data_IF_964722583994
#
_entry.id   IF_964722583994
#
_cell.length_a   1.000
_cell.length_b   1.000
_cell.length_c   1.000
_cell.angle_alpha   90.00
_cell.angle_beta   90.00
_cell.angle_gamma   90.00
#
_symmetry.space_group_name_H-M   'P 1'
#
loop_
_entity.id
_entity.type
_entity.pdbx_description
1 polymer ?
#
# COMPACT_ATOMS: atom_id res chain seq x y z
N UNK A 1 -21.22 -4.00 17.71
CA UNK A 1 -21.49 -3.28 16.22
C UNK A 1 -20.74 -3.78 14.91
N UNK A 2 -21.42 -4.58 14.34
CA UNK A 2 -21.52 -5.16 13.33
C UNK A 2 -21.56 -4.34 11.71
N UNK A 3 -22.23 -2.80 11.67
CA UNK A 3 -22.20 -1.97 10.96
C UNK A 3 -21.04 -1.82 10.51
N UNK A 4 -20.22 -1.16 11.70
CA UNK A 4 -19.02 -0.25 11.19
C UNK A 4 -18.35 -1.65 10.80
N UNK A 5 -18.32 -2.83 11.16
CA UNK A 5 -17.14 -4.40 10.79
C UNK A 5 -17.52 -4.09 9.26
N UNK A 6 -19.11 -4.57 8.70
CA UNK A 6 -18.72 -4.49 7.08
C UNK A 6 -18.87 -3.49 6.64
N UNK A 7 -19.11 -2.31 7.15
CA UNK A 7 -18.34 -0.98 6.48
C UNK A 7 -16.96 -1.23 6.52
N UNK A 8 -16.25 -1.41 7.20
CA UNK A 8 -13.98 -1.72 6.80
C UNK A 8 -14.43 -2.81 6.30
N UNK A 9 -14.78 -3.68 6.08
CA UNK A 9 -14.87 -5.28 5.44
C UNK A 9 -15.21 -5.14 4.11
N UNK A 10 -16.46 -4.25 3.48
CA UNK A 10 -16.87 -4.09 2.30
C UNK A 10 -15.27 -3.08 1.50
N UNK A 11 -14.75 -2.43 2.12
CA UNK A 11 -13.71 -1.95 1.59
C UNK A 11 -12.23 -2.75 1.05
N UNK A 12 -11.99 -3.97 2.52
CA UNK A 12 -11.00 -4.90 1.57
C UNK A 12 -11.69 -5.58 1.17
N UNK A 13 -12.88 -6.14 0.86
CA UNK A 13 -13.30 -7.07 -0.21
C UNK A 13 -13.16 -6.52 -1.47
N UNK A 14 -13.22 -4.99 -1.82
CA UNK A 14 -13.05 -4.34 -2.78
C UNK A 14 -12.00 -4.39 -3.36
N UNK A 15 -11.00 -4.33 -2.49
CA UNK A 15 -9.49 -4.19 -2.75
C UNK A 15 -9.04 -5.34 -3.13
N UNK A 16 -9.65 -7.04 -2.62
CA UNK A 16 -9.09 -7.97 -3.11
C UNK A 16 -9.57 -8.06 -4.55
N UNK A 17 -10.77 -7.79 -4.36
CA UNK A 17 -11.48 -8.24 -6.10
C UNK A 17 -10.47 -6.81 -7.66
N UNK A 18 -10.71 -5.68 -6.76
CA UNK A 18 -9.85 -4.83 -7.95
C UNK A 18 -8.53 -5.30 -7.98
N UNK A 19 -7.88 -6.03 -7.01
CA UNK A 19 -6.18 -6.24 -7.39
C UNK A 19 -6.30 -7.68 -8.17
N UNK A 20 -7.05 -8.80 -8.35
CA UNK A 20 -7.57 -9.88 -8.80
C UNK A 20 -7.42 -9.66 -10.58
N UNK A 21 -8.21 -8.25 -10.86
CA UNK A 21 -9.06 -8.40 -12.14
C UNK A 21 -7.77 -7.65 -12.43
N UNK A 22 -7.16 -6.60 -12.07
CA UNK A 22 -6.07 -5.48 -12.38
C UNK A 22 -4.96 -5.92 -13.79
N UNK A 23 -4.19 -7.30 -13.00
CA UNK A 23 -3.19 -8.30 -13.96
C UNK A 23 -3.56 -7.75 -15.49
N UNK A 24 -4.48 -8.89 -15.81
CA UNK A 24 -4.96 -8.52 -16.65
C UNK A 24 -6.00 -7.45 -17.71
N UNK A 25 -6.58 -6.30 -16.99
CA UNK A 25 -6.89 -5.16 -17.60
C UNK A 25 -5.62 -4.39 -17.64
N UNK A 26 -4.72 -4.29 -16.65
CA UNK A 26 -3.68 -3.61 -17.18
C UNK A 26 -2.64 -3.78 -18.18
N UNK A 27 -2.58 -5.70 -18.68
CA UNK A 27 -1.98 -5.71 -19.73
C UNK A 27 -2.89 -5.05 -21.46
N UNK A 28 -3.92 -5.34 -21.15
CA UNK A 28 -4.79 -4.89 -21.65
C UNK A 28 -5.00 -3.72 -22.64
N UNK A 29 -4.95 -3.13 -21.58
CA UNK A 29 -5.59 -1.66 -21.66
C UNK A 29 -3.90 -0.41 -21.50
N UNK A 30 -3.25 -1.03 -20.69
CA UNK A 30 -1.88 -0.53 -20.64
C UNK A 30 -2.38 0.52 -18.94
N UNK A 31 -0.76 0.37 -18.00
CA UNK A 31 -0.80 0.80 -16.95
C UNK A 31 -1.38 2.29 -16.81
N UNK A 32 -1.30 3.45 -17.50
CA UNK A 32 -1.50 4.62 -17.81
C UNK A 32 -3.14 4.71 -17.01
N UNK A 33 -3.74 3.90 -18.29
CA UNK A 33 -5.48 4.31 -18.55
C UNK A 33 -6.25 3.23 -17.51
N UNK A 34 -5.17 2.51 -17.13
CA UNK A 34 -5.82 1.52 -15.66
C UNK A 34 -5.97 2.41 -14.36
N UNK A 35 -4.87 3.15 -14.50
CA UNK A 35 -4.42 4.23 -13.17
C UNK A 35 -5.54 5.37 -12.74
N UNK A 36 -5.18 6.44 -14.36
CA UNK A 36 -6.50 6.96 -14.70
C UNK A 36 -7.77 6.72 -14.13
N UNK A 37 -8.48 5.19 -14.97
CA UNK A 37 -9.68 4.79 -14.28
C UNK A 37 -9.62 4.59 -12.97
N UNK A 38 -8.78 3.92 -12.32
CA UNK A 38 -8.71 3.82 -11.02
C UNK A 38 -9.17 5.36 -10.12
N UNK A 39 -8.51 6.21 -10.26
CA UNK A 39 -8.78 7.68 -9.63
C UNK A 39 -9.88 8.04 -10.02
N UNK A 40 -10.73 7.74 -10.93
CA UNK A 40 -12.08 8.39 -11.51
C UNK A 40 -12.75 7.36 -10.36
N UNK A 41 -12.56 6.29 -10.38
CA UNK A 41 -13.39 5.24 -9.62
C UNK A 41 -13.55 5.39 -7.84
N UNK A 42 -12.33 5.93 -7.47
CA UNK A 42 -11.77 6.72 -6.27
C UNK A 42 -12.81 7.61 -6.31
N UNK A 43 -12.51 8.87 -6.94
CA UNK A 43 -13.38 10.00 -6.51
C UNK A 43 -14.64 10.42 -6.62
N UNK A 44 -15.19 8.99 -7.78
CA UNK A 44 -16.82 8.69 -7.55
C UNK A 44 -17.34 8.05 -6.14
N UNK A 45 -16.37 6.94 -5.79
CA UNK A 45 -16.32 6.39 -4.87
C UNK A 45 -16.87 6.96 -3.27
N UNK A 46 -15.42 8.19 -3.24
CA UNK A 46 -15.45 9.06 -2.11
C UNK A 46 -16.69 9.88 -1.93
N UNK A 47 -16.83 10.42 -3.55
CA UNK A 47 -18.14 11.13 -3.68
C UNK A 47 -19.61 10.37 -3.04
N UNK A 48 -19.78 9.34 -3.56
CA UNK A 48 -20.93 7.99 -3.42
C UNK A 48 -21.01 8.16 -1.57
N UNK A 49 -19.75 8.03 -1.19
CA UNK A 49 -19.64 7.75 0.34
C UNK A 49 -20.19 8.70 1.08
N UNK A 50 -19.98 9.47 0.89
CA UNK A 50 -20.00 11.30 1.45
C UNK A 50 -21.67 11.23 1.20
N UNK A 51 -22.17 11.37 0.47
CA UNK A 51 -23.75 11.22 0.32
C UNK A 51 -24.17 10.15 0.53
N UNK A 52 -24.10 9.51 1.01
CA UNK A 52 -24.91 7.66 1.95
C UNK A 52 -25.66 8.42 2.52
N UNK A 53 -27.00 8.10 2.52
CA UNK A 53 -27.88 8.09 3.46
C UNK A 53 -28.80 6.99 4.49
N UNK A 54 -28.04 5.44 3.83
CA UNK A 54 -28.72 4.81 4.57
C UNK A 54 -26.83 3.69 4.71
N UNK A 55 -27.16 2.67 5.64
CA UNK A 55 -25.63 1.73 5.52
C UNK A 55 -25.67 1.28 4.21
N UNK A 56 -26.15 0.29 3.33
CA UNK A 56 -26.69 -0.40 2.58
C UNK A 56 -25.48 0.07 1.16
N UNK A 57 -26.20 1.60 1.20
CA UNK A 57 -25.13 2.33 0.31
C UNK A 57 -23.85 3.12 0.89
N UNK A 58 -23.54 3.14 1.89
CA UNK A 58 -22.19 3.14 2.55
C UNK A 58 -21.43 1.57 2.52
N UNK A 59 -21.39 0.49 2.61
CA UNK A 59 -21.54 -0.27 2.61
C UNK A 59 -20.91 -0.05 1.17
N UNK A 60 -21.68 -0.57 -0.30
CA UNK A 60 -21.68 -0.51 -1.94
C UNK A 60 -20.56 0.60 -1.85
N UNK A 61 -20.53 1.83 -1.62
CA UNK A 61 -19.56 3.03 -1.86
C UNK A 61 -18.22 3.15 -1.63
N UNK A 62 -17.81 2.16 -0.01
CA UNK A 62 -17.07 1.34 0.43
C UNK A 62 -16.50 0.55 -0.30
N UNK A 63 -17.27 -0.59 -1.32
CA UNK A 63 -16.66 -2.06 -2.03
C UNK A 63 -15.99 -1.27 -3.27
N UNK A 64 -17.07 -0.11 -3.93
CA UNK A 64 -16.41 0.13 -5.16
C UNK A 64 -15.21 1.36 -5.04
N UNK A 65 -14.67 2.08 -3.86
CA UNK A 65 -13.82 2.44 -3.15
C UNK A 65 -12.38 1.58 -3.08
N UNK A 66 -12.83 0.70 -2.80
CA UNK A 66 -11.86 -0.62 -2.31
C UNK A 66 -11.32 -1.12 -3.52
N UNK A 67 -12.24 -1.59 -5.00
CA UNK A 67 -11.90 -1.95 -6.03
C UNK A 67 -10.65 -1.08 -6.61
N UNK A 68 -11.48 0.48 -6.50
CA UNK A 68 -9.95 1.84 -6.87
C UNK A 68 -8.63 1.39 -6.29
N UNK A 69 -8.93 1.12 -4.96
CA UNK A 69 -7.72 0.69 -3.95
C UNK A 69 -7.04 -0.12 -4.69
N UNK A 70 -7.35 -1.39 -4.73
CA UNK A 70 -6.69 -2.57 -5.25
C UNK A 70 -5.92 -2.44 -6.53
N UNK A 71 -6.15 -1.43 -7.65
CA UNK A 71 -6.12 -2.01 -8.83
C UNK A 71 -4.75 -0.75 -8.73
N UNK A 72 -5.39 0.25 -8.19
CA UNK A 72 -4.19 1.70 -7.73
C UNK A 72 -2.80 0.55 -6.90
N UNK A 73 -2.90 0.16 -6.00
CA UNK A 73 -2.22 -0.32 -5.17
C UNK A 73 -1.00 -1.94 -6.26
N UNK A 74 -1.82 -2.66 -6.98
CA UNK A 74 -1.11 -3.31 -7.89
C UNK A 74 -0.15 -2.26 -8.79
N UNK A 75 -0.99 -1.32 -9.44
CA UNK A 75 -0.66 -1.28 -10.66
C UNK A 75 0.11 0.17 -10.81
N UNK A 76 0.22 1.10 -9.93
CA UNK A 76 1.42 1.87 -9.40
C UNK A 76 2.37 1.28 -8.80
N UNK A 77 2.59 0.66 -8.48
CA UNK A 77 4.25 0.29 -8.23
C UNK A 77 5.04 -0.53 -9.51
N UNK A 78 4.02 -1.05 -10.24
CA UNK A 78 4.17 -2.32 -11.60
C UNK A 78 4.77 -0.79 -12.28
N UNK A 79 3.98 0.17 -12.65
CA UNK A 79 4.21 1.42 -13.41
C UNK A 79 5.52 2.17 -13.02
N UNK A 80 5.63 2.24 -11.98
CA UNK A 80 6.84 2.58 -11.52
C UNK A 80 8.05 1.91 -11.48
N UNK A 81 8.15 1.11 -11.47
CA UNK A 81 9.22 -0.66 -11.65
C UNK A 81 9.44 -0.21 -12.99
N UNK A 82 8.65 -0.39 -14.37
CA UNK A 82 8.73 0.05 -15.86
C UNK A 82 9.11 1.02 -16.08
N UNK A 83 8.88 2.26 -15.76
CA UNK A 83 9.39 3.84 -16.09
C UNK A 83 10.44 3.74 -15.69
N UNK A 84 11.21 3.47 -14.18
CA UNK A 84 11.86 4.01 -13.23
C UNK A 84 13.01 3.34 -14.16
N UNK A 85 14.53 4.30 -14.33
CA UNK A 85 15.75 3.95 -15.04
C UNK A 85 16.19 2.86 -13.85
N UNK A 86 17.56 1.66 -14.38
CA UNK A 86 17.87 0.97 -13.98
C UNK A 86 18.45 1.19 -12.04
N UNK A 87 19.02 2.42 -12.41
CA UNK A 87 19.79 2.58 -11.24
C UNK A 87 19.19 3.20 -10.21
N UNK A 88 18.19 3.84 -10.13
CA UNK A 88 16.77 4.31 -9.17
C UNK A 88 15.88 3.60 -8.91
N UNK A 89 15.65 2.26 -9.77
CA UNK A 89 14.50 1.48 -9.42
C UNK A 89 14.17 0.91 -8.53
N UNK A 90 15.34 0.58 -7.74
CA UNK A 90 14.38 0.03 -6.62
C UNK A 90 14.16 1.44 -5.34
N UNK A 91 14.76 2.18 -5.48
CA UNK A 91 14.31 3.62 -4.30
C UNK A 91 13.19 4.20 -4.47
N UNK A 92 12.88 4.27 -6.30
CA UNK A 92 11.46 4.81 -6.67
C UNK A 92 10.28 4.04 -6.22
N UNK A 93 10.82 2.53 -6.25
CA UNK A 93 9.54 1.72 -5.86
C UNK A 93 9.45 1.69 -4.02
N UNK A 94 10.31 1.89 -3.26
CA UNK A 94 10.45 2.24 -2.19
C UNK A 94 9.88 3.37 -1.54
N UNK A 95 10.19 4.66 -2.33
CA UNK A 95 9.21 5.48 -2.51
C UNK A 95 6.98 5.30 -2.39
N UNK A 96 6.94 4.33 -3.23
CA UNK A 96 5.83 4.10 -3.19
C UNK A 96 5.13 3.90 -1.57
N UNK A 97 6.07 2.79 -0.74
CA UNK A 97 5.31 2.37 0.39
C UNK A 97 5.71 3.76 1.48
N UNK A 98 6.47 5.08 1.31
CA UNK A 98 6.53 6.11 1.97
C UNK A 98 5.50 7.08 1.71
N UNK A 99 4.92 6.94 0.30
CA UNK A 99 4.01 7.56 -0.34
C UNK A 99 2.48 7.89 0.55
N UNK A 100 2.39 5.90 0.70
CA UNK A 100 1.02 5.22 1.53
C UNK A 100 1.28 5.51 3.00
N UNK A 101 2.53 5.77 3.58
CA UNK A 101 2.15 6.12 5.17
C UNK A 101 2.07 7.63 5.11
N UNK A 102 2.40 8.93 4.13
CA UNK A 102 2.37 10.56 3.90
C UNK A 102 0.79 10.17 3.91
N UNK A 103 0.20 9.54 3.30
CA UNK A 103 -1.23 9.52 3.09
C UNK A 103 -2.08 9.37 3.69
N UNK A 104 -1.63 8.49 4.78
CA UNK A 104 -2.59 7.84 6.11
C UNK A 104 -2.03 9.00 7.18
N UNK A 105 -1.13 9.73 7.21
CA UNK A 105 -0.71 11.12 7.92
C UNK A 105 -1.88 11.99 7.73
N UNK A 106 -1.61 12.22 5.99
CA UNK A 106 -2.62 13.41 5.46
C UNK A 106 -4.13 13.07 5.54
N UNK A 107 -4.41 11.97 6.10
CA UNK A 107 -6.19 11.28 6.35
C UNK A 107 -6.20 11.85 7.73
N UNK A 108 -5.44 10.82 8.31
CA UNK A 108 -5.67 11.45 9.84
C UNK A 108 -5.62 13.40 10.36
N UNK A 109 -5.10 13.91 9.39
CA UNK A 109 -5.09 15.48 9.86
C UNK A 109 -5.88 16.12 9.11
N UNK A 110 -6.56 15.36 8.02
CA UNK A 110 -7.95 15.92 7.77
C UNK A 110 -8.92 16.16 7.99
N UNK A 111 -9.22 14.32 8.92
CA UNK A 111 -10.11 14.05 9.91
C UNK A 111 -10.07 14.84 11.14
N UNK A 112 -9.21 15.13 11.89
CA UNK A 112 -8.55 15.69 12.79
C UNK A 112 -9.16 17.29 12.35
N UNK A 113 -9.32 17.78 11.50
CA UNK A 113 -9.46 19.35 11.03
C UNK A 113 -11.28 19.35 10.32
N UNK A 114 -11.98 18.31 10.33
CA UNK A 114 -13.63 18.20 9.47
C UNK A 114 -14.48 17.58 11.23
N UNK A 115 -13.26 16.96 12.27
CA UNK A 115 -13.83 16.51 13.61
C UNK A 115 -14.50 17.62 13.90
N UNK A 116 -15.83 17.45 14.31
CA UNK A 116 -16.26 18.64 15.45
C UNK A 116 -17.84 17.50 16.11
N UNK A 117 -17.51 17.42 17.49
CA UNK A 117 -18.65 16.76 18.27
C UNK A 117 -19.73 17.41 18.35
N UNK A 118 -20.18 18.58 17.71
CA UNK A 118 -21.45 19.03 17.51
C UNK A 118 -22.45 18.83 16.29
N UNK A 119 -21.50 18.40 15.34
CA UNK A 119 -22.31 17.89 13.91
C UNK A 119 -22.19 16.61 14.00
N UNK A 120 -23.43 15.61 13.51
CA UNK A 120 -23.35 14.70 13.59
C UNK A 120 -23.03 14.10 11.73
N UNK A 121 -23.23 15.14 10.86
CA UNK A 121 -22.59 14.72 9.69
C UNK A 121 -21.05 14.92 8.84
N UNK A 122 -20.06 15.79 10.21
CA UNK A 122 -18.86 15.78 9.96
C UNK A 122 -18.02 14.77 9.35
N UNK A 123 -18.17 13.25 9.33
CA UNK A 123 -17.76 11.77 8.53
C UNK A 123 -17.84 12.25 7.13
N UNK A 124 -18.73 12.74 6.75
CA UNK A 124 -19.22 13.66 5.30
C UNK A 124 -17.92 14.10 4.33
N UNK A 125 -17.55 15.56 5.41
CA UNK A 125 -16.42 15.92 4.72
C UNK A 125 -15.27 14.93 4.85
N UNK A 126 -14.88 14.16 5.32
CA UNK A 126 -13.76 13.37 6.01
C UNK A 126 -13.51 12.27 4.61
N UNK A 127 -15.05 11.72 3.74
CA UNK A 127 -14.96 11.32 3.02
C UNK A 127 -14.78 12.44 1.63
N UNK A 128 -15.42 13.51 1.69
CA UNK A 128 -15.24 14.07 0.45
C UNK A 128 -13.58 14.64 0.80
N UNK A 129 -13.19 15.03 1.51
CA UNK A 129 -11.30 15.36 1.62
C UNK A 129 -10.23 13.89 0.76
N UNK A 130 -11.12 12.81 0.88
CA UNK A 130 -10.40 11.73 0.20
C UNK A 130 -10.54 12.17 -1.71
N UNK A 131 -11.45 12.88 -2.07
CA UNK A 131 -11.35 13.29 -3.62
C UNK A 131 -10.52 14.09 -3.71
N UNK A 132 -9.71 15.16 -3.53
CA UNK A 132 -8.91 15.87 -3.88
C UNK A 132 -6.90 14.81 -4.22
N UNK A 133 -6.82 14.13 -3.36
CA UNK A 133 -5.93 13.03 -3.87
C UNK A 133 -6.28 12.09 -4.84
N UNK A 134 -7.26 11.79 -4.98
CA UNK A 134 -7.81 11.47 -6.78
C UNK A 134 -7.54 12.07 -7.35
N UNK A 135 -8.00 13.56 -7.53
CA UNK A 135 -8.14 14.52 -8.57
C UNK A 135 -6.46 15.00 -8.86
N UNK A 136 -5.74 14.90 -7.92
CA UNK A 136 -3.95 15.31 -7.98
C UNK A 136 -3.46 13.82 -9.32
N UNK A 137 -3.95 12.93 -8.57
CA UNK A 137 -3.39 11.83 -9.24
C UNK A 137 -3.75 11.88 -11.01
N UNK A 138 -5.45 12.12 -11.06
CA UNK A 138 -6.15 12.09 -12.10
C UNK A 138 -5.25 13.24 -13.29
N UNK A 139 -4.83 14.29 -12.29
CA UNK A 139 -4.30 15.51 -13.51
C UNK A 139 -3.37 14.92 -13.40
N UNK A 140 -2.03 14.72 -12.47
CA UNK A 140 -0.79 14.13 -12.60
C UNK A 140 -0.64 13.09 -13.66
N UNK A 141 -1.18 11.88 -13.69
CA UNK A 141 -1.02 10.99 -14.77
C UNK A 141 -1.99 11.26 -15.68
N UNK A 142 -2.26 12.56 -16.66
CA UNK A 142 -2.43 12.86 -17.70
C UNK A 142 -1.54 13.81 -18.45
N UNK A 143 -0.23 14.28 -17.64
CA UNK A 143 1.10 14.34 -18.34
C UNK A 143 2.23 13.20 -18.10
N UNK A 144 1.90 11.98 -17.52
CA UNK A 144 2.96 10.88 -17.83
C UNK A 144 2.55 9.59 -18.86
N UNK A 145 3.27 9.56 -19.53
CA UNK A 145 3.39 8.81 -20.83
C UNK A 145 3.06 7.07 -20.14
N UNK A 146 2.85 6.34 -21.46
CA UNK A 146 2.54 5.04 -21.22
C UNK A 146 3.61 4.51 -20.63
N UNK A 147 3.94 3.21 -20.00
CA UNK A 147 5.20 2.08 -19.74
C UNK A 147 5.98 2.12 -21.20
N UNK A 148 7.20 2.09 -21.43
CA UNK A 148 7.76 1.43 -22.53
C UNK A 148 7.60 0.13 -22.96
N UNK A 149 7.58 -0.76 -21.25
CA UNK A 149 7.54 -2.04 -21.63
C UNK A 149 6.18 -2.46 -22.36
N UNK A 150 4.98 -1.72 -21.80
CA UNK A 150 4.03 -1.93 -22.34
C UNK A 150 3.53 -1.60 -24.03
N UNK A 151 4.22 -0.21 -24.30
CA UNK A 151 4.19 0.38 -25.53
C UNK A 151 4.75 -1.08 -26.86
N UNK A 152 5.51 -1.45 -26.14
CA UNK A 152 6.44 -2.42 -27.30
C UNK A 152 6.02 -3.99 -26.99
N UNK A 153 5.12 -4.22 -26.19
CA UNK A 153 4.42 -5.07 -26.12
C UNK A 153 3.12 -5.16 -26.99
N UNK A 154 2.84 -4.16 -27.56
CA UNK A 154 1.55 -3.68 -28.47
C UNK A 154 2.48 -3.38 -29.64
N UNK A 155 3.40 -3.53 -30.46
CA UNK A 155 4.02 -3.06 -31.14
C UNK A 155 4.56 -1.92 -31.65
N UNK A 156 4.00 -0.68 -30.83
CA UNK A 156 3.86 0.79 -30.56
C UNK A 156 5.61 1.24 -30.42
N UNK A 157 6.52 1.17 -31.21
CA UNK A 157 7.95 0.71 -30.97
C UNK A 157 8.30 3.00 -31.42
N UNK A 158 7.97 3.20 -32.17
CA UNK A 158 7.88 4.63 -32.08
C UNK A 158 7.49 5.38 -31.25
N UNK A 159 6.52 5.33 -30.24
CA UNK A 159 6.51 5.51 -29.05
C UNK A 159 6.98 5.27 -27.98
N UNK A 160 7.07 3.98 -28.30
CA UNK A 160 8.58 3.42 -26.89
C UNK A 160 9.81 4.47 -26.63
N UNK A 161 10.31 4.48 -28.22
CA UNK A 161 11.72 5.06 -28.54
C UNK A 161 11.37 6.55 -27.98
N UNK A 162 10.15 7.41 -28.11
CA UNK A 162 9.93 8.47 -27.43
C UNK A 162 9.98 8.75 -26.22
N UNK A 163 9.50 7.88 -25.21
CA UNK A 163 9.61 7.65 -24.15
C UNK A 163 10.85 7.38 -23.46
N UNK A 164 11.31 6.32 -23.74
CA UNK A 164 13.17 5.56 -23.50
C UNK A 164 14.26 7.29 -23.72
N UNK A 165 13.93 8.13 -24.62
CA UNK A 165 14.73 8.93 -24.97
C UNK A 165 14.43 9.79 -24.21
N UNK A 166 13.36 10.27 -23.21
CA UNK A 166 13.19 11.37 -21.75
C UNK A 166 13.73 10.80 -21.00
N UNK A 167 14.14 9.41 -20.54
CA UNK A 167 14.34 8.72 -19.78
C UNK A 167 15.97 8.38 -19.40
N UNK A 168 16.55 7.83 -19.92
CA UNK A 168 17.92 7.31 -20.73
C UNK A 168 18.81 7.96 -21.57
N UNK A 169 20.00 7.74 -22.29
CA UNK A 169 20.53 8.81 -22.45
C UNK A 169 20.76 8.41 -23.90
N UNK A 170 20.72 8.70 -25.22
CA UNK A 170 20.36 8.35 -26.49
C UNK A 170 21.31 6.97 -26.56
N UNK A 171 22.42 7.13 -26.65
CA UNK A 171 23.09 5.67 -26.94
C UNK A 171 22.44 4.47 -25.98
N UNK A 172 22.31 4.36 -25.12
CA UNK A 172 21.52 3.49 -24.66
C UNK A 172 20.22 2.80 -25.40
N UNK A 173 19.36 3.37 -25.64
CA UNK A 173 18.07 3.61 -25.53
C UNK A 173 17.73 2.50 -26.68
N UNK A 174 18.48 2.28 -27.87
CA UNK A 174 18.69 1.10 -29.00
C UNK A 174 18.94 -0.18 -28.04
N UNK A 175 19.77 -0.47 -27.16
CA UNK A 175 20.28 -1.74 -26.34
C UNK A 175 19.32 -1.79 -25.42
N UNK A 176 18.55 -1.15 -24.75
CA UNK A 176 17.47 -1.35 -23.85
C UNK A 176 16.45 -1.85 -25.21
N UNK A 177 15.83 -1.43 -25.74
CA UNK A 177 15.17 -1.69 -26.44
C UNK A 177 15.14 -3.35 -27.18
N UNK A 178 16.08 -3.76 -27.47
CA UNK A 178 16.65 -4.88 -28.17
C UNK A 178 16.49 -5.80 -27.00
N UNK A 179 17.03 -5.36 -25.35
CA UNK A 179 16.69 -6.57 -24.25
C UNK A 179 15.17 -6.19 -24.03
N UNK A 180 14.44 -5.45 -24.05
CA UNK A 180 13.21 -5.31 -23.70
C UNK A 180 12.56 -6.29 -24.91
N UNK A 181 12.99 -6.52 -26.03
CA UNK A 181 12.34 -7.19 -27.53
C UNK A 181 12.54 -8.77 -27.05
N UNK A 182 13.96 -9.04 -26.78
CA UNK A 182 14.24 -10.50 -26.80
C UNK A 182 13.72 -10.80 -25.05
N UNK A 183 13.16 -10.27 -24.13
CA UNK A 183 12.58 -10.50 -23.04
C UNK A 183 11.04 -10.74 -23.27
N UNK A 184 10.02 -9.33 -23.93
CA UNK A 184 8.75 -9.92 -24.19
C UNK A 184 8.42 -11.31 -25.38
N UNK A 185 9.49 -11.35 -26.05
CA UNK A 185 9.72 -12.82 -27.02
C UNK A 185 9.72 -13.99 -26.08
N UNK A 186 10.77 -14.03 -25.11
CA UNK A 186 10.85 -14.88 -24.31
C UNK A 186 9.66 -15.11 -23.15
N UNK A 187 8.61 -14.10 -22.80
CA UNK A 187 8.06 -13.94 -22.27
C UNK A 187 6.62 -14.69 -22.98
N UNK A 188 6.73 -14.45 -24.19
CA UNK A 188 5.56 -15.29 -25.35
C UNK A 188 5.64 -16.53 -25.76
N UNK A 189 7.05 -16.97 -25.82
CA UNK A 189 7.05 -18.12 -26.34
C UNK A 189 7.35 -19.01 -24.92
N UNK A 190 8.01 -19.02 -23.51
CA UNK A 190 7.71 -19.15 -22.70
C UNK A 190 6.05 -19.06 -22.06
N UNK A 191 5.43 -20.32 -22.71
CA UNK A 191 3.91 -20.06 -22.10
C UNK A 191 3.95 -20.30 -20.06
N UNK A 192 4.82 -19.17 -19.38
CA UNK A 192 5.34 -19.57 -17.89
C UNK A 192 3.67 -19.23 -17.35
N UNK A 193 2.83 -20.12 -17.83
CA UNK A 193 1.70 -20.12 -16.72
C UNK A 193 1.85 -20.70 -15.27
N UNK A 194 0.58 -20.53 -14.38
CA UNK A 194 0.95 -21.03 -12.79
C UNK A 194 1.77 -22.28 -12.66
N UNK A 195 1.86 -23.00 -13.77
CA UNK A 195 2.84 -24.01 -13.57
C UNK A 195 4.31 -24.09 -13.37
N UNK A 196 4.86 -23.11 -14.02
CA UNK A 196 6.18 -22.76 -14.16
C UNK A 196 6.79 -22.31 -12.56
N UNK A 197 5.70 -21.40 -12.10
CA UNK A 197 6.37 -21.43 -10.58
C UNK A 197 6.02 -22.43 -9.78
N UNK A 198 5.83 -23.41 -9.91
CA UNK A 198 5.52 -24.83 -9.27
C UNK A 198 6.72 -25.85 -9.47
N UNK A 199 7.62 -24.91 -10.28
CA UNK A 199 8.85 -25.76 -10.34
C UNK A 199 9.71 -26.02 -8.86
N UNK A 200 10.19 -27.29 -8.82
CA UNK A 200 10.78 -27.03 -7.59
C UNK A 200 12.26 -26.09 -7.38
N UNK A 201 12.56 -25.26 -7.78
CA UNK A 201 13.53 -24.65 -7.47
C UNK A 201 12.63 -22.82 -7.09
N UNK A 202 11.37 -23.14 -7.62
CA UNK A 202 10.84 -21.64 -7.41
C UNK A 202 9.94 -21.87 -6.08
N UNK A 203 9.86 -23.14 -5.68
CA UNK A 203 8.90 -23.22 -4.70
C UNK A 203 9.28 -22.78 -3.71
N UNK A 204 10.37 -22.57 -3.22
CA UNK A 204 11.50 -21.90 -1.58
C UNK A 204 10.63 -20.61 -2.09
N UNK A 205 11.22 -19.67 -2.71
CA UNK A 205 11.27 -18.35 -3.54
C UNK A 205 9.66 -17.59 -3.03
N UNK A 206 8.80 -18.70 -3.45
CA UNK A 206 7.02 -18.40 -3.57
C UNK A 206 7.14 -18.66 -2.19
N UNK A 207 7.17 -19.50 -1.72
CA UNK A 207 6.72 -19.67 0.24
C UNK A 207 7.27 -18.91 0.38
N UNK A 208 8.55 -18.41 0.71
CA UNK A 208 9.02 -16.84 1.30
C UNK A 208 8.02 -16.00 1.33
N UNK A 209 8.26 -15.41 -0.13
CA UNK A 209 7.73 -14.11 -0.74
C UNK A 209 5.37 -14.28 -0.22
N UNK A 210 4.93 -15.12 -0.09
CA UNK A 210 4.02 -15.47 0.42
C UNK A 210 3.70 -15.72 2.19
N UNK A 211 4.54 -16.46 2.59
CA UNK A 211 4.77 -16.40 4.07
C UNK A 211 4.72 -14.76 3.97
N UNK A 212 5.80 -14.14 3.97
CA UNK A 212 6.63 -12.78 4.07
C UNK A 212 4.91 -11.82 4.36
N UNK A 213 4.70 -11.76 3.19
CA UNK A 213 2.99 -11.33 2.55
C UNK A 213 1.78 -11.43 3.62
N UNK A 214 1.32 -12.83 3.87
CA UNK A 214 0.69 -13.60 5.05
C UNK A 214 0.97 -12.62 6.43
N UNK A 215 2.02 -13.09 6.85
CA UNK A 215 2.72 -12.56 8.38
C UNK A 215 2.44 -11.10 8.42
N UNK A 216 2.75 -10.33 7.23
CA UNK A 216 2.34 -8.74 7.11
C UNK A 216 1.06 -8.51 7.55
N UNK A 217 0.53 -9.04 7.04
CA UNK A 217 -1.07 -8.42 7.37
C UNK A 217 -1.65 -9.40 8.90
N UNK A 218 -1.19 -10.58 9.50
CA UNK A 218 -1.60 -11.25 10.10
C UNK A 218 -0.75 -10.42 11.44
N UNK A 219 0.22 -9.59 11.24
CA UNK A 219 0.78 -8.68 12.33
C UNK A 219 -0.51 -7.47 13.10
N UNK A 220 -1.17 -7.45 12.27
CA UNK A 220 -2.70 -6.55 12.32
C UNK A 220 -2.96 -5.24 12.65
N UNK A 221 -1.43 -4.46 11.40
CA UNK A 221 -1.05 -3.11 11.43
C UNK A 221 -2.50 -2.29 11.15
N UNK A 222 -3.36 -3.16 10.12
CA UNK A 222 -4.38 -2.27 9.35
C UNK A 222 -5.31 -2.17 10.37
N UNK A 223 -5.78 -2.99 11.71
CA UNK A 223 -6.84 -3.13 12.88
C UNK A 223 -5.98 -1.54 13.81
N UNK A 224 -5.03 -1.55 13.96
CA UNK A 224 -4.16 -0.39 14.62
C UNK A 224 -4.69 1.01 13.08
N UNK A 225 -4.28 0.82 12.36
CA UNK A 225 -4.50 1.98 11.89
C UNK A 225 -6.32 2.14 11.35
N UNK A 226 -6.98 1.44 11.24
CA UNK A 226 -8.31 1.31 11.04
C UNK A 226 -8.95 2.18 12.24
N UNK A 227 -8.89 1.69 13.51
CA UNK A 227 -9.30 1.77 14.85
C UNK A 227 -8.99 2.10 15.95
N UNK A 228 -7.77 3.21 15.17
CA UNK A 228 -6.68 4.13 16.33
C UNK A 228 -7.41 4.85 16.86
N UNK A 229 -8.53 5.52 16.57
CA UNK A 229 -9.54 6.36 17.40
C UNK A 229 -10.14 5.57 18.57
N UNK A 230 -10.55 4.24 17.95
CA UNK A 230 -11.63 3.13 19.21
C UNK A 230 -10.36 3.14 20.08
N UNK A 231 -9.67 2.85 19.74
CA UNK A 231 -8.17 1.96 20.80
C UNK A 231 -7.91 3.36 21.72
N UNK A 232 -7.88 4.41 21.59
CA UNK A 232 -7.84 5.30 22.76
C UNK A 232 -8.49 5.50 23.17
N UNK A 233 -9.89 5.59 22.49
CA UNK A 233 -11.18 6.03 23.59
C UNK A 233 -11.27 4.22 24.36
N UNK A 234 -10.68 3.19 23.99
CA UNK A 234 -10.60 2.76 25.29
C UNK A 234 -9.83 2.50 25.95
N UNK A 235 -8.10 3.03 25.78
CA UNK A 235 -7.73 3.17 26.80
C UNK A 235 -7.62 4.38 27.38
N UNK A 236 -8.89 5.38 27.43
CA UNK A 236 -9.20 6.22 28.79
C UNK A 236 -8.95 7.39 28.31
N UNK A 237 -9.15 8.10 26.64
CA UNK A 237 -9.05 8.90 26.21
C UNK A 237 -10.69 9.87 26.61
N UNK A 238 -10.83 10.79 26.87
CA UNK A 238 -11.99 11.42 27.15
C UNK A 238 -12.91 11.80 26.59
N UNK A 239 -12.19 12.07 25.04
CA UNK A 239 -13.09 13.17 23.79
C UNK A 239 -12.95 11.82 22.74
N UNK A 240 -13.75 11.79 22.11
CA UNK A 240 -13.30 11.52 20.22
C UNK A 240 -12.26 12.67 19.62
N UNK A 241 -12.30 13.84 19.68
CA UNK A 241 -11.12 14.64 19.16
C UNK A 241 -9.94 14.17 19.96
N UNK A 242 -9.64 14.35 20.91
CA UNK A 242 -8.16 13.89 21.45
C UNK A 242 -7.73 12.29 21.19
N UNK A 243 -9.06 11.33 20.68
CA UNK A 243 -8.44 10.05 20.42
C UNK A 243 -7.93 10.36 18.96
N UNK A 244 -8.48 11.02 17.97
CA UNK A 244 -8.10 11.31 16.83
C UNK A 244 -7.25 12.45 16.72
N UNK A 245 -6.92 12.94 17.46
CA UNK A 245 -5.12 13.48 17.64
C UNK A 245 -3.92 12.64 17.93
N UNK A 246 -4.36 11.81 18.99
CA UNK A 246 -3.38 10.49 18.88
C UNK A 246 -3.10 9.79 17.72
N UNK A 247 -4.49 9.57 16.90
CA UNK A 247 -3.88 9.08 15.81
C UNK A 247 -3.19 9.76 15.03
N UNK A 248 -3.15 11.09 14.76
CA UNK A 248 -1.66 11.90 13.92
C UNK A 248 -0.72 11.46 14.41
N UNK A 249 -0.59 11.43 15.60
CA UNK A 249 0.97 10.67 16.16
C UNK A 249 1.28 9.77 15.54
N UNK A 250 0.08 8.63 15.51
CA UNK A 250 0.66 7.37 14.68
C UNK A 250 1.09 7.44 13.47
N UNK A 251 0.40 8.24 12.45
CA UNK A 251 0.62 9.01 11.14
C UNK A 251 2.36 9.25 11.72
N UNK A 252 2.04 10.14 12.06
CA UNK A 252 3.62 10.68 12.40
C UNK A 252 4.90 9.81 12.44
N UNK A 253 4.87 9.16 13.52
CA UNK A 253 5.87 7.70 13.73
C UNK A 253 5.80 7.09 12.88
N UNK A 254 4.71 6.80 11.85
CA UNK A 254 5.03 5.79 10.47
C UNK A 254 5.61 6.67 10.06
N UNK A 255 5.52 7.18 9.67
CA UNK A 255 6.00 8.17 8.16
C UNK A 255 7.79 8.19 8.78
N UNK A 256 7.73 9.13 9.78
CA UNK A 256 9.30 8.98 10.62
C UNK A 256 9.98 7.61 10.30
N UNK A 257 9.56 6.77 11.19
CA UNK A 257 10.34 5.62 10.90
C UNK A 257 10.03 4.59 9.40
N UNK A 258 9.18 5.08 8.31
CA UNK A 258 9.19 4.64 7.44
C UNK A 258 10.59 5.58 6.90
N UNK A 259 10.69 6.53 6.80
CA UNK A 259 12.13 7.35 6.50
C UNK A 259 13.61 6.41 6.99
N UNK A 260 13.42 6.41 8.28
CA UNK A 260 14.67 5.67 8.49
C UNK A 260 14.87 4.41 8.37
N UNK A 261 13.76 3.75 7.98
CA UNK A 261 13.73 2.57 7.57
C UNK A 261 14.49 2.18 6.47
N UNK A 262 14.25 3.24 5.25
CA UNK A 262 15.07 3.26 3.79
C UNK A 262 16.74 3.73 3.65
N UNK A 263 16.58 4.62 5.05
CA UNK A 263 18.45 4.27 5.21
C UNK A 263 19.11 2.94 5.53
N UNK A 264 17.89 2.49 6.39
CA UNK A 264 19.03 1.24 7.58
C UNK A 264 18.91 0.24 6.54
N UNK A 265 17.97 -0.18 5.89
CA UNK A 265 17.83 -1.34 4.84
C UNK A 265 19.27 -1.29 3.86
N UNK A 266 19.63 -0.77 3.64
CA UNK A 266 21.49 -0.67 3.24
C UNK A 266 22.17 -1.02 4.20
N UNK A 267 22.53 -0.38 5.26
CA UNK A 267 23.57 -0.07 6.11
C UNK A 267 23.57 -1.80 7.18
N UNK A 268 22.06 -2.08 7.93
CA UNK A 268 22.02 -3.45 8.55
C UNK A 268 21.62 -4.28 7.63
N UNK A 269 21.16 -4.73 6.46
CA UNK A 269 20.69 -5.44 5.99
C UNK A 269 18.98 -5.81 6.27
N UNK A 270 18.52 -6.94 5.47
CA UNK A 270 17.27 -6.81 5.45
C UNK A 270 16.90 -8.23 6.40
N UNK A 271 17.51 -8.92 6.76
CA UNK A 271 17.36 -10.07 7.78
C UNK A 271 17.26 -9.64 8.91
N UNK A 272 18.26 -8.79 9.64
CA UNK A 272 18.58 -8.33 10.69
C UNK A 272 17.38 -7.24 11.11
N UNK A 273 16.93 -6.33 10.28
CA UNK A 273 16.31 -5.17 10.50
C UNK A 273 14.83 -6.34 10.58
N UNK A 274 14.68 -7.54 9.66
CA UNK A 274 13.42 -8.34 10.27
C UNK A 274 13.21 -8.54 11.38
N UNK A 275 13.96 -8.98 12.12
CA UNK A 275 14.58 -9.18 13.38
C UNK A 275 14.24 -8.55 14.67
N UNK A 276 14.47 -7.29 14.25
CA UNK A 276 14.58 -6.18 15.11
C UNK A 276 13.42 -5.83 15.13
N UNK A 277 12.60 -5.51 13.74
CA UNK A 277 10.86 -5.11 13.94
C UNK A 277 10.22 -6.46 14.93
N UNK A 278 10.46 -7.78 13.84
CA UNK A 278 9.31 -8.65 14.59
C UNK A 278 9.76 -8.34 16.39
N UNK A 279 10.57 -8.98 16.85
CA UNK A 279 10.94 -8.60 18.45
C UNK A 279 10.49 -7.30 19.14
N UNK A 280 10.80 -6.56 18.31
CA UNK A 280 9.78 -4.79 18.92
C UNK A 280 8.30 -5.02 18.65
N UNK A 281 7.99 -5.40 17.72
CA UNK A 281 6.19 -5.35 17.77
C UNK A 281 5.64 -6.74 18.76
N UNK A 282 6.15 -7.87 18.90
CA UNK A 282 5.76 -9.10 19.68
C UNK A 282 5.79 -8.13 21.46
N UNK A 283 7.28 -7.27 21.42
CA UNK A 283 7.54 -6.96 22.88
C UNK A 283 6.21 -5.68 22.96
N UNK A 284 5.88 -4.93 22.03
CA UNK A 284 5.18 -3.77 22.29
C UNK A 284 3.90 -4.44 22.31
N UNK A 285 3.15 -5.60 21.54
CA UNK A 285 1.87 -6.12 21.87
C UNK A 285 1.64 -6.86 23.18
N UNK A 286 2.85 -7.21 23.85
CA UNK A 286 2.64 -8.54 24.89
C UNK A 286 2.72 -6.94 26.14
N UNK A 287 3.43 -5.91 25.94
CA UNK A 287 3.18 -4.63 26.61
C UNK A 287 2.13 -4.19 26.62
N UNK A 288 1.60 -4.40 25.75
CA UNK A 288 -0.01 -3.04 25.38
C UNK A 288 -1.08 -3.76 26.44
N UNK A 289 -0.95 -5.93 26.04
CA UNK A 289 -1.71 -6.09 26.08
C UNK A 289 -2.12 -5.81 27.81
N UNK A 290 -0.65 -6.33 28.43
CA UNK A 290 -0.53 -6.21 29.91
C UNK A 290 -0.91 -4.72 30.63
N UNK A 291 -0.55 -4.13 29.51
CA UNK A 291 -1.73 -2.58 30.21
C UNK A 291 -2.98 -2.72 29.89
N UNK A 292 -3.79 -3.32 29.03
CA UNK A 292 -5.07 -3.04 28.94
C UNK A 292 -5.55 -4.02 30.24
N UNK A 293 -4.82 -5.61 30.37
CA UNK A 293 -5.13 -6.05 31.49
C UNK A 293 -5.26 -5.50 32.88
N UNK A 294 -4.53 -4.67 33.14
CA UNK A 294 -4.05 -3.86 34.26
C UNK A 294 -4.67 -2.94 34.33
N UNK A 295 -5.13 -2.19 33.61
CA UNK A 295 -5.63 -0.74 33.18
C UNK A 295 -6.50 0.07 34.50
N UNK A 296 -7.04 -0.71 34.79
CA UNK A 296 -7.86 -0.47 36.22
C UNK A 296 -6.61 -0.45 37.72
N UNK A 297 -5.74 -0.96 38.08
CA UNK A 297 -4.89 -0.59 38.73
C UNK A 297 -3.62 0.30 38.31
N UNK A 298 -3.30 0.45 36.91
CA UNK A 298 -2.49 1.26 36.78
C UNK A 298 -2.57 3.21 36.49
N UNK A 299 -4.09 2.95 36.36
CA UNK A 299 -5.21 4.81 36.15
C UNK A 299 -3.92 5.27 35.02
N UNK A 300 -3.56 6.52 35.60
CA UNK A 300 -3.00 7.31 34.18
C UNK A 300 -1.63 7.45 33.71
N UNK A 301 -1.30 6.63 34.65
CA UNK A 301 0.64 5.59 34.05
C UNK A 301 0.30 4.83 32.70
N UNK A 302 -0.87 4.13 33.19
CA UNK A 302 -1.51 3.28 31.79
C UNK A 302 -1.74 3.66 31.07
N UNK A 303 -2.57 4.79 30.90
CA UNK A 303 -3.14 5.06 29.27
C UNK A 303 -1.65 5.77 29.16
N UNK A 304 -0.71 6.54 29.19
CA UNK A 304 0.53 6.84 28.61
C UNK A 304 1.37 6.04 28.09
N UNK A 305 1.56 4.65 29.00
CA UNK A 305 2.01 3.39 28.71
C UNK A 305 1.32 3.18 27.48
N UNK A 306 0.05 2.62 27.21
CA UNK A 306 -0.47 2.00 25.97
C UNK A 306 -0.17 2.71 24.73
N UNK A 307 -0.08 4.30 24.56
CA UNK A 307 0.24 5.28 24.13
C UNK A 307 1.28 4.76 23.50
N UNK A 308 2.47 4.77 24.49
CA UNK A 308 3.57 4.67 24.59
C UNK A 308 4.26 3.29 23.40
N UNK A 309 3.16 2.12 24.08
CA UNK A 309 3.25 0.68 23.36
C UNK A 309 3.06 0.96 21.85
N UNK A 310 1.92 1.38 21.63
CA UNK A 310 1.12 1.87 20.62
C UNK A 310 1.67 2.51 19.40
N UNK A 311 2.03 3.42 19.89
CA UNK A 311 3.86 4.08 19.08
C UNK A 311 4.83 3.13 18.19
N UNK A 312 5.14 2.64 19.43
CA UNK A 312 6.21 1.41 19.74
C UNK A 312 5.81 0.35 18.34
N UNK A 313 4.83 -0.27 18.80
CA UNK A 313 4.60 -1.32 17.57
C UNK A 313 4.27 -0.40 16.72
N UNK A 314 3.96 1.01 15.98
CA UNK A 314 3.83 1.19 14.43
C UNK A 314 5.62 1.59 14.28
N UNK A 315 6.10 2.15 15.21
CA UNK A 315 7.55 2.44 14.57
C UNK A 315 8.42 0.96 14.26
N UNK A 316 8.15 -0.24 15.10
CA UNK A 316 8.62 -1.42 14.43
C UNK A 316 8.17 -1.68 13.58
N UNK A 317 7.01 -2.01 13.61
CA UNK A 317 6.45 -2.02 11.91
C UNK A 317 7.40 -1.38 10.83
N UNK A 318 6.80 0.10 10.87
CA UNK A 318 7.20 0.71 10.09
C UNK A 318 9.01 1.05 9.31
N UNK A 319 9.22 0.35 9.83
CA UNK A 319 11.05 0.36 10.11
C UNK A 319 11.70 -1.06 9.76
N UNK A 320 10.26 -1.66 9.69
CA UNK A 320 10.64 -3.61 9.38
C UNK A 320 9.82 -4.02 7.98
N UNK A 321 8.98 -4.61 8.60
CA UNK A 321 7.73 -5.71 7.74
C UNK A 321 7.06 -4.58 6.52
N UNK A 322 6.67 -3.44 7.01
CA UNK A 322 6.49 -2.42 6.16
C UNK A 322 6.69 -2.24 5.06
N UNK A 323 8.13 -1.72 5.02
CA UNK A 323 8.66 -1.61 3.61
C UNK A 323 9.59 -3.24 2.76
N UNK A 324 10.06 -3.50 3.84
CA UNK A 324 10.48 -4.59 3.51
C UNK A 324 9.71 -6.02 3.05
N UNK A 325 8.87 -5.70 3.06
CA UNK A 325 7.80 -7.02 2.62
C UNK A 325 8.10 -6.76 1.07
N UNK A 326 7.70 -5.94 0.75
CA UNK A 326 7.79 -5.25 -1.00
C UNK A 326 8.97 -5.54 -1.46
N UNK A 327 10.29 -5.08 -0.48
CA UNK A 327 11.31 -5.38 -1.13
C UNK A 327 12.05 -6.50 -1.94
N UNK A 328 12.16 -7.54 -0.48
CA UNK A 328 12.51 -8.61 -0.23
C UNK A 328 11.55 -9.38 -1.64
N UNK A 329 10.20 -9.34 -2.05
CA UNK A 329 9.60 -9.97 -2.60
C UNK A 329 10.06 -9.36 -4.26
N UNK A 330 10.32 -8.05 -4.55
CA UNK A 330 11.15 -8.02 -5.57
C UNK A 330 12.54 -8.17 -5.86
N UNK A 331 13.39 -8.57 -4.67
CA UNK A 331 14.54 -9.31 -5.37
C UNK A 331 14.67 -10.71 -5.14
N UNK A 332 13.44 -11.95 -4.41
CA UNK A 332 13.98 -12.95 -4.03
C UNK A 332 13.35 -13.77 -5.46
N UNK A 333 12.51 -13.43 -6.13
CA UNK A 333 12.42 -13.54 -7.58
C UNK A 333 13.37 -13.29 -8.80
N UNK A 334 13.58 -14.23 -9.53
CA UNK A 334 14.48 -14.33 -10.81
C UNK A 334 13.60 -13.22 -11.63
N UNK A 335 14.55 -12.35 -12.76
CA UNK A 335 13.36 -11.81 -13.24
C UNK A 335 12.88 -11.96 -14.73
N UNK A 336 12.49 -13.33 -14.72
CA UNK A 336 11.71 -13.96 -15.73
C UNK A 336 10.28 -14.30 -14.97
N UNK A 337 10.29 -14.11 -13.62
CA UNK A 337 9.32 -14.89 -13.04
C UNK A 337 9.13 -13.66 -12.00
N UNK A 338 9.51 -12.72 -12.12
CA UNK A 338 9.49 -11.36 -10.71
C UNK A 338 7.93 -10.89 -10.86
N UNK A 339 7.10 -10.86 -12.41
CA UNK A 339 6.10 -9.80 -12.66
C UNK A 339 4.82 -11.12 -11.98
N UNK A 340 4.97 -12.29 -11.83
CA UNK A 340 4.28 -13.12 -11.67
C UNK A 340 4.31 -13.25 -10.21
N UNK A 341 5.87 -13.37 -9.06
CA UNK A 341 5.76 -13.99 -8.24
C UNK A 341 5.57 -12.39 -6.98
N UNK A 342 5.87 -11.60 -7.67
CA UNK A 342 4.99 -10.21 -7.32
C UNK A 342 3.59 -9.57 -7.46
N UNK A 343 2.88 -10.57 -8.08
CA UNK A 343 1.27 -10.60 -8.41
C UNK A 343 0.91 -11.37 -6.94
N UNK A 344 1.32 -12.60 -6.88
CA UNK A 344 1.18 -13.63 -5.62
C UNK A 344 1.11 -12.88 -4.38
N UNK A 345 2.72 -12.30 -4.42
CA UNK A 345 2.98 -11.64 -3.32
C UNK A 345 1.56 -10.32 -2.84
N UNK A 346 1.36 -9.60 -3.94
CA UNK A 346 0.06 -8.67 -3.88
C UNK A 346 -1.25 -8.85 -3.60
N UNK A 347 -1.45 -10.04 -3.67
CA UNK A 347 -2.66 -11.59 -3.73
C UNK A 347 -2.80 -11.61 -2.29
N UNK A 348 -1.75 -11.65 -1.36
CA UNK A 348 -1.52 -12.15 0.18
C UNK A 348 -1.85 -11.10 0.73
N UNK A 349 -1.80 -10.17 0.55
CA UNK A 349 -1.76 -8.33 1.19
C UNK A 349 -3.29 -8.51 0.85
#
# INVERSE_FOLDING_TARGET
>A
NNDVEWITAAGLLGAMLGAVCCGRLSDIFGRRKIILVSAVIFAVGALWSGLATDLKSLVFSRLFLGIAIGVASFTVPLYIAEIAPAKSRGRLVSMFQLMVTIGILLSYMSDTFWADENKLDCWRWMFWAGVVPALVLLVGMCFVPETPRWLLSKGRLKECRKVLQKIEPENTVNDLIGQMEVEIEKDRNSAVGWRYLMQPWLRTPLMIAVCIMFFQQFVGINTVIYYSPKIFLMAGFESTLSAIWASVGIGIVNVVFTVISLYLVDRIGRRKLYFIGLSGIAFSVLCLSACFIYANQLGEIGRWLMVIFMFGYVAFFAISIGPLGWLVISEIFPQKVRGLGTSIGSLAV
#
